data_IF_433879066712
#
_entry.id   IF_433879066712
#
_cell.length_a   1.000
_cell.length_b   1.000
_cell.length_c   1.000
_cell.angle_alpha   90.00
_cell.angle_beta   90.00
_cell.angle_gamma   90.00
#
_symmetry.space_group_name_H-M   'P 1'
#
loop_
_entity.id
_entity.type
_entity.pdbx_description
1 polymer ?
#
# COMPACT_ATOMS: atom_id res chain seq x y z
N UNK A 1 -28.54 40.84 -26.80
CA UNK A 1 -27.30 40.74 -25.98
C UNK A 1 -27.58 39.40 -24.79
N UNK A 2 -26.53 38.55 -25.17
CA UNK A 2 -26.98 37.07 -24.23
C UNK A 2 -26.23 37.47 -23.12
N UNK A 3 -26.60 37.54 -21.89
CA UNK A 3 -25.44 37.85 -20.82
C UNK A 3 -25.12 36.06 -20.27
N UNK A 4 -24.27 35.64 -20.99
CA UNK A 4 -23.55 34.48 -20.39
C UNK A 4 -22.72 34.32 -19.06
N UNK A 5 -23.72 34.18 -18.21
CA UNK A 5 -23.66 34.11 -16.77
C UNK A 5 -22.00 33.23 -16.56
N UNK A 6 -21.62 34.05 -15.98
CA UNK A 6 -20.30 33.26 -15.38
C UNK A 6 -20.45 31.91 -14.52
N UNK A 7 -20.35 30.95 -14.95
CA UNK A 7 -20.67 29.51 -14.36
C UNK A 7 -19.78 29.69 -13.01
N UNK A 8 -20.31 29.37 -11.95
CA UNK A 8 -19.42 28.85 -11.09
C UNK A 8 -18.28 28.00 -11.21
N UNK A 9 -17.15 27.83 -11.07
CA UNK A 9 -15.79 27.35 -11.30
C UNK A 9 -16.21 25.72 -10.46
N UNK A 10 -16.39 24.45 -10.92
CA UNK A 10 -16.87 23.74 -10.16
C UNK A 10 -15.67 23.37 -9.40
N UNK A 11 -16.49 22.63 -7.50
CA UNK A 11 -15.65 22.83 -6.72
C UNK A 11 -14.86 21.36 -6.77
N UNK A 12 -13.49 21.71 -6.52
CA UNK A 12 -12.53 20.93 -6.94
C UNK A 12 -11.49 19.85 -6.21
N UNK A 13 -11.58 18.92 -6.28
CA UNK A 13 -10.77 18.06 -4.77
C UNK A 13 -9.84 17.16 -5.58
N UNK A 14 -8.72 17.59 -5.08
CA UNK A 14 -7.35 16.73 -5.40
C UNK A 14 -7.03 14.88 -4.32
N UNK A 15 -7.36 14.10 -5.18
CA UNK A 15 -6.81 12.84 -4.36
C UNK A 15 -5.40 12.41 -4.78
N UNK A 16 -4.76 12.10 -3.14
CA UNK A 16 -3.65 12.07 -3.27
C UNK A 16 -3.24 10.48 -3.18
N UNK A 17 -2.74 9.62 -4.17
CA UNK A 17 -3.07 8.07 -4.10
C UNK A 17 -4.24 7.65 -5.16
N UNK A 18 -3.60 6.97 -6.20
CA UNK A 18 -4.42 6.63 -7.32
C UNK A 18 -4.40 4.91 -7.10
N UNK A 19 -4.07 4.78 -6.13
CA UNK A 19 -4.88 3.17 -5.63
C UNK A 19 -6.04 2.70 -5.98
N UNK A 20 -6.67 1.21 -5.85
CA UNK A 20 -8.03 0.96 -5.56
C UNK A 20 -9.13 1.96 -4.57
N UNK A 21 -8.67 2.22 -3.58
CA UNK A 21 -9.98 3.33 -2.91
C UNK A 21 -9.47 4.72 -3.12
N UNK A 22 -8.44 5.19 -3.73
CA UNK A 22 -8.24 6.33 -3.90
C UNK A 22 -9.10 6.63 -5.86
N UNK A 23 -9.33 5.64 -6.96
CA UNK A 23 -9.83 5.36 -7.91
C UNK A 23 -11.00 5.60 -7.69
N UNK A 24 -11.67 4.49 -6.79
CA UNK A 24 -13.33 4.54 -6.43
C UNK A 24 -13.91 5.54 -6.14
N UNK A 25 -12.70 6.41 -4.79
CA UNK A 25 -12.92 7.84 -4.59
C UNK A 25 -13.30 8.94 -5.31
N UNK A 26 -12.23 8.81 -6.57
CA UNK A 26 -12.90 9.70 -7.79
C UNK A 26 -13.56 9.57 -8.24
N UNK A 27 -14.10 8.42 -8.88
CA UNK A 27 -15.36 7.75 -9.18
C UNK A 27 -16.87 8.36 -8.39
N UNK A 28 -16.97 8.31 -7.70
CA UNK A 28 -17.83 8.67 -6.73
C UNK A 28 -17.96 10.02 -6.34
N UNK A 29 -16.85 11.10 -6.49
CA UNK A 29 -16.85 12.45 -6.28
C UNK A 29 -17.60 13.44 -8.07
N UNK A 30 -16.70 12.35 -9.07
CA UNK A 30 -16.49 12.52 -10.36
C UNK A 30 -18.75 12.84 -10.38
N UNK A 31 -19.05 11.84 -10.20
CA UNK A 31 -20.25 11.16 -10.38
C UNK A 31 -21.02 12.75 -9.74
N UNK A 32 -20.91 12.94 -8.81
CA UNK A 32 -21.37 13.71 -7.62
C UNK A 32 -21.66 15.20 -8.31
N UNK A 33 -20.41 15.38 -9.73
CA UNK A 33 -20.54 16.66 -9.98
C UNK A 33 -19.06 17.37 -9.87
N UNK A 34 -18.31 16.80 -8.80
CA UNK A 34 -16.95 17.32 -8.63
C UNK A 34 -16.02 17.23 -9.60
N UNK A 35 -14.94 18.50 -9.90
CA UNK A 35 -13.84 18.40 -10.69
C UNK A 35 -13.15 17.39 -9.69
N UNK A 36 -12.62 16.37 -10.48
CA UNK A 36 -11.23 15.72 -9.70
C UNK A 36 -10.35 15.16 -10.57
N UNK A 37 -9.04 15.25 -9.79
CA UNK A 37 -7.61 14.74 -10.12
C UNK A 37 -6.98 14.43 -9.32
N UNK A 38 -6.29 12.99 -9.46
CA UNK A 38 -5.60 12.34 -8.85
C UNK A 38 -4.69 12.27 -9.09
N UNK A 39 -3.65 11.92 -8.06
CA UNK A 39 -2.16 12.25 -8.00
C UNK A 39 -1.61 10.83 -7.30
N UNK A 40 -0.43 10.22 -8.18
CA UNK A 40 0.10 9.29 -7.97
C UNK A 40 1.72 9.26 -8.06
N UNK A 41 2.85 8.98 -6.59
CA UNK A 41 4.11 9.22 -7.19
C UNK A 41 5.16 8.64 -8.36
N UNK A 42 3.73 6.97 -8.77
CA UNK A 42 3.94 6.07 -9.71
C UNK A 42 2.99 5.89 -10.80
N UNK A 43 3.06 4.64 -11.05
CA UNK A 43 1.22 4.37 -11.38
C UNK A 43 0.71 4.30 -11.30
N UNK A 44 -0.27 4.13 -11.63
CA UNK A 44 -1.80 4.06 -11.00
C UNK A 44 -1.48 2.27 -11.01
N UNK A 45 -2.23 1.96 -9.28
CA UNK A 45 -2.30 1.18 -8.71
C UNK A 45 -0.99 0.25 -8.18
N UNK A 46 0.62 1.38 -7.67
CA UNK A 46 1.55 1.04 -7.87
C UNK A 46 1.99 0.20 -6.57
N UNK A 47 0.70 0.02 -5.68
CA UNK A 47 1.45 -0.98 -5.20
C UNK A 47 0.90 -2.37 -5.09
N UNK A 48 -0.11 -2.77 -6.04
CA UNK A 48 -0.58 -3.90 -6.76
C UNK A 48 0.55 -4.21 -7.73
N UNK A 49 1.25 -3.32 -8.44
CA UNK A 49 2.25 -3.37 -9.46
C UNK A 49 3.37 -3.77 -8.70
N UNK A 50 3.94 -3.85 -7.09
CA UNK A 50 5.09 -4.14 -6.33
C UNK A 50 4.69 -5.63 -5.86
N UNK A 51 3.68 -6.20 -5.71
CA UNK A 51 2.93 -7.40 -5.16
C UNK A 51 3.94 -8.56 -6.09
N UNK A 52 4.19 -9.38 -5.50
CA UNK A 52 4.94 -10.79 -6.00
C UNK A 52 4.56 -11.29 -7.50
N UNK A 53 5.11 -11.33 -8.47
CA UNK A 53 4.68 -11.58 -10.10
C UNK A 53 3.36 -12.54 -10.36
N UNK A 54 3.18 -13.51 -9.10
CA UNK A 54 2.27 -14.75 -9.37
C UNK A 54 1.11 -14.34 -8.32
N UNK A 55 1.03 -13.49 -7.56
CA UNK A 55 -0.11 -13.12 -6.78
C UNK A 55 -1.18 -13.49 -7.27
N UNK A 56 -1.98 -14.11 -6.58
CA UNK A 56 -3.45 -14.38 -6.76
C UNK A 56 -4.07 -13.49 -5.02
N UNK A 57 -5.28 -13.16 -5.84
CA UNK A 57 -5.88 -12.44 -4.58
C UNK A 57 -6.42 -13.27 -3.61
N UNK A 58 -6.42 -12.49 -1.89
CA UNK A 58 -7.43 -13.66 -1.10
C UNK A 58 -8.89 -13.04 -1.41
N UNK A 59 -9.09 -11.91 -2.05
CA UNK A 59 -10.83 -11.42 -2.09
C UNK A 59 -11.11 -12.25 -3.45
N UNK A 60 -12.69 -12.48 -3.54
CA UNK A 60 -12.89 -12.86 -5.02
C UNK A 60 -13.18 -11.29 -5.84
N UNK A 61 -13.31 -11.54 -6.96
CA UNK A 61 -13.22 -10.50 -8.16
C UNK A 61 -13.74 -9.49 -7.73
N UNK A 62 -15.59 -9.69 -7.58
CA UNK A 62 -16.51 -8.95 -6.80
C UNK A 62 -16.50 -7.97 -5.65
N UNK A 63 -15.48 -8.84 -4.98
CA UNK A 63 -15.25 -7.53 -3.84
C UNK A 63 -14.19 -6.59 -4.38
N UNK A 64 -13.34 -7.28 -4.91
CA UNK A 64 -12.19 -5.90 -5.52
C UNK A 64 -12.90 -5.03 -6.76
N UNK A 65 -14.14 -5.26 -7.28
CA UNK A 65 -15.21 -4.36 -7.98
C UNK A 65 -15.23 -3.03 -7.78
N UNK A 66 -14.96 -1.74 -8.62
CA UNK A 66 -15.32 -0.62 -8.09
C UNK A 66 -15.70 -0.04 -9.06
N UNK A 67 -17.05 1.36 -8.78
CA UNK A 67 -17.36 1.96 -9.71
C UNK A 67 -18.92 1.20 -10.20
N UNK A 68 -19.22 0.01 -9.88
CA UNK A 68 -20.51 -0.58 -9.80
C UNK A 68 -19.80 -1.01 -11.79
N UNK A 69 -18.64 -1.32 -11.98
CA UNK A 69 -18.17 -2.13 -13.13
C UNK A 69 -17.74 -3.69 -12.96
N UNK A 70 -18.24 -4.22 -13.20
CA UNK A 70 -17.66 -5.63 -13.23
C UNK A 70 -16.57 -5.77 -13.27
N UNK A 71 -15.95 -6.87 -12.27
CA UNK A 71 -14.74 -7.40 -12.55
C UNK A 71 -14.27 -8.73 -12.78
N UNK A 72 -14.40 -8.87 -13.97
CA UNK A 72 -14.13 -10.25 -14.83
C UNK A 72 -12.73 -10.79 -14.80
N UNK A 73 -12.81 -12.00 -14.54
CA UNK A 73 -11.56 -12.82 -14.25
C UNK A 73 -12.25 -14.86 -14.74
N UNK A 74 -11.07 -15.65 -15.24
CA UNK A 74 -10.85 -16.37 -15.41
C UNK A 74 -11.46 -17.66 -14.58
N UNK A 75 -11.20 -17.14 -12.88
CA UNK A 75 -11.14 -18.06 -12.35
C UNK A 75 -11.77 -17.34 -10.79
N UNK A 76 -12.33 -17.90 -9.68
CA UNK A 76 -13.10 -17.10 -8.53
C UNK A 76 -11.65 -15.62 -8.22
N UNK A 77 -11.01 -15.99 -7.99
CA UNK A 77 -9.80 -15.08 -7.57
C UNK A 77 -8.94 -14.30 -8.35
N UNK A 78 -8.66 -13.17 -9.06
CA UNK A 78 -8.14 -12.57 -9.69
C UNK A 78 -6.52 -12.80 -9.49
N UNK A 79 -5.60 -12.43 -10.59
CA UNK A 79 -4.21 -12.96 -10.55
C UNK A 79 -4.36 -11.10 -10.37
N UNK A 80 -2.43 -10.86 -9.83
CA UNK A 80 -2.02 -9.32 -9.76
C UNK A 80 -2.19 -8.35 -10.96
N UNK A 81 -2.30 -9.47 -12.22
CA UNK A 81 -2.08 -9.15 -13.67
C UNK A 81 -3.55 -9.02 -14.22
N UNK A 82 -4.41 -9.37 -14.09
CA UNK A 82 -5.91 -9.57 -13.55
C UNK A 82 -6.58 -7.93 -13.14
N UNK A 83 -6.06 -8.13 -11.93
CA UNK A 83 -6.54 -6.19 -11.03
C UNK A 83 -5.81 -4.97 -11.42
N UNK A 84 -4.25 -5.53 -12.25
CA UNK A 84 -3.59 -4.30 -12.87
C UNK A 84 -4.59 -3.82 -14.27
N UNK A 85 -5.03 -5.13 -15.37
CA UNK A 85 -5.66 -4.51 -16.21
C UNK A 85 -7.55 -4.17 -16.09
N UNK A 86 -8.05 -4.45 -15.29
CA UNK A 86 -9.30 -4.02 -14.53
C UNK A 86 -8.87 -2.45 -13.90
N UNK A 87 -8.08 -2.18 -13.49
CA UNK A 87 -7.98 -0.88 -12.72
C UNK A 87 -7.18 0.16 -13.79
N UNK A 88 -6.77 -0.08 -14.93
CA UNK A 88 -6.71 0.52 -15.85
C UNK A 88 -7.49 0.55 -16.70
N UNK A 89 -8.56 -0.28 -16.93
CA UNK A 89 -9.74 -0.46 -17.83
C UNK A 89 -10.98 0.47 -16.82
N UNK A 90 -10.53 0.84 -15.23
CA UNK A 90 -11.45 1.31 -14.54
C UNK A 90 -10.98 3.38 -15.00
N UNK A 91 -9.49 3.42 -14.96
CA UNK A 91 -9.03 4.78 -15.41
C UNK A 91 -9.77 5.19 -16.85
N UNK A 92 -9.81 4.70 -17.91
CA UNK A 92 -10.05 4.14 -19.12
C UNK A 92 -11.95 4.57 -19.40
N UNK A 93 -12.45 3.45 -18.19
CA UNK A 93 -14.10 3.84 -18.80
C UNK A 93 -14.52 4.85 -18.01
N UNK A 94 -14.02 5.31 -16.88
CA UNK A 94 -14.11 6.81 -15.87
C UNK A 94 -13.70 7.71 -16.63
N UNK A 95 -12.66 7.92 -17.80
CA UNK A 95 -11.77 9.27 -18.26
C UNK A 95 -11.55 9.97 -16.92
N UNK A 96 -11.28 9.09 -16.17
CA UNK A 96 -10.28 9.32 -14.64
C UNK A 96 -9.20 10.80 -14.89
N UNK A 97 -9.02 11.90 -14.39
CA UNK A 97 -7.78 12.49 -14.82
C UNK A 97 -6.68 12.25 -13.74
N UNK A 98 -5.74 11.26 -14.21
CA UNK A 98 -4.70 10.68 -12.89
C UNK A 98 -3.49 11.15 -13.72
N UNK A 99 -2.89 11.92 -12.54
CA UNK A 99 -0.99 12.46 -12.86
C UNK A 99 -0.54 11.52 -12.42
N UNK A 100 -0.05 10.66 -13.17
CA UNK A 100 0.89 9.08 -12.83
C UNK A 100 2.57 10.43 -12.89
N UNK A 101 3.40 9.40 -12.11
CA UNK A 101 4.35 9.77 -11.94
C UNK A 101 4.73 11.65 -11.58
N UNK A 102 3.99 12.02 -10.58
CA UNK A 102 3.46 13.41 -10.53
C UNK A 102 3.34 13.34 -8.58
N UNK A 103 4.44 12.84 -7.65
CA UNK A 103 4.50 13.11 -6.45
C UNK A 103 4.00 14.43 -5.79
N UNK A 104 3.43 14.37 -4.62
CA UNK A 104 2.67 15.45 -3.91
C UNK A 104 4.23 15.57 -2.79
N UNK A 105 4.63 16.69 -2.47
CA UNK A 105 5.92 17.04 -2.23
C UNK A 105 5.30 17.61 -0.68
N UNK A 106 4.01 18.52 -1.17
CA UNK A 106 3.47 19.28 0.12
C UNK A 106 2.20 19.91 -0.03
N UNK A 107 1.11 19.82 0.77
CA UNK A 107 -0.58 20.25 1.42
C UNK A 107 0.02 21.65 2.07
N UNK A 108 -0.55 22.68 1.12
CA UNK A 108 -0.64 23.56 2.39
C UNK A 108 -2.26 23.96 2.11
N UNK A 109 -2.46 24.91 3.58
CA UNK A 109 -3.93 25.03 3.98
C UNK A 109 -4.01 26.45 3.89
N UNK A 110 -4.83 27.19 2.66
CA UNK A 110 -4.53 28.85 1.79
C UNK A 110 -5.79 29.04 1.99
N UNK A 111 -6.57 29.05 3.18
CA UNK A 111 -8.51 29.35 3.49
C UNK A 111 -8.58 30.52 1.94
N UNK A 112 -10.01 30.09 1.42
CA UNK A 112 -10.65 28.66 2.01
C UNK A 112 -10.08 27.35 0.96
N UNK A 113 -9.77 27.83 -0.06
CA UNK A 113 -8.60 26.42 -0.37
C UNK A 113 -7.53 25.67 -0.16
N UNK A 114 -6.78 24.76 -0.34
CA UNK A 114 -5.75 23.97 -0.27
C UNK A 114 -5.13 23.84 -1.52
N UNK A 115 -3.09 24.31 -1.30
CA UNK A 115 -2.42 24.24 -2.54
C UNK A 115 -1.40 22.77 -2.54
N UNK A 116 -1.94 22.15 -4.05
CA UNK A 116 -1.01 21.49 -3.42
C UNK A 116 0.05 21.54 -4.32
N UNK A 117 1.14 21.14 -3.57
CA UNK A 117 2.53 20.96 -4.42
C UNK A 117 3.16 19.88 -5.05
N UNK A 118 3.42 19.41 -6.03
CA UNK A 118 3.45 18.07 -6.70
C UNK A 118 4.59 18.26 -8.12
N UNK A 119 5.58 17.16 -8.12
CA UNK A 119 7.29 17.71 -8.37
C UNK A 119 6.45 16.73 -10.23
N UNK A 120 6.50 17.77 -11.45
CA UNK A 120 6.45 17.25 -12.70
C UNK A 120 7.71 16.55 -13.13
N UNK A 121 7.77 15.91 -14.04
CA UNK A 121 9.35 15.26 -14.46
C UNK A 121 10.26 16.58 -15.12
N UNK A 122 8.92 17.34 -16.24
CA UNK A 122 9.60 18.31 -17.32
C UNK A 122 9.60 19.96 -16.50
N UNK A 123 8.57 20.15 -15.47
CA UNK A 123 8.24 21.56 -15.08
C UNK A 123 8.81 21.58 -13.66
N UNK A 124 9.00 20.54 -12.90
CA UNK A 124 9.74 20.76 -11.63
C UNK A 124 8.47 21.15 -10.87
N UNK A 125 8.90 21.71 -9.36
CA UNK A 125 7.58 21.62 -8.90
C UNK A 125 6.10 22.87 -9.15
N UNK A 126 5.30 21.92 -9.42
CA UNK A 126 4.01 22.76 -9.83
C UNK A 126 2.99 23.05 -8.48
N UNK A 127 2.64 24.01 -7.88
CA UNK A 127 1.29 24.49 -7.09
C UNK A 127 -0.33 24.60 -8.23
N UNK A 128 -0.98 23.87 -7.15
CA UNK A 128 -2.19 23.82 -7.58
C UNK A 128 -3.30 24.06 -6.50
N UNK A 129 -4.17 25.21 -6.74
CA UNK A 129 -5.30 24.72 -5.47
C UNK A 129 -6.62 24.12 -6.44
N UNK A 130 -6.84 23.78 -4.80
CA UNK A 130 -8.50 22.81 -4.38
C UNK A 130 -9.53 23.52 -3.51
N UNK A 131 -10.21 22.86 -3.83
CA UNK A 131 -11.08 22.98 -2.55
C UNK A 131 -11.76 22.21 -1.73
N UNK A 132 -10.63 21.16 -1.94
CA UNK A 132 -10.60 19.82 -0.92
C UNK A 132 -9.96 18.86 -1.20
N UNK A 133 -9.38 18.05 -0.33
CA UNK A 133 -8.19 16.83 -0.39
C UNK A 133 -8.69 15.85 -0.04
N UNK A 134 -8.35 14.81 -0.50
CA UNK A 134 -8.64 13.48 -0.22
C UNK A 134 -7.62 12.49 -0.01
N UNK A 135 -6.46 12.20 1.34
CA UNK A 135 -5.82 11.56 1.26
C UNK A 135 -6.13 9.74 1.37
N UNK A 136 -5.25 9.30 0.10
CA UNK A 136 -5.86 7.47 -0.28
C UNK A 136 -4.05 6.96 -0.70
N UNK A 137 -3.45 7.16 -0.16
CA UNK A 137 -1.53 7.04 0.11
C UNK A 137 -1.61 5.47 -0.24
N UNK A 138 -2.25 4.79 1.02
CA UNK A 138 -1.86 3.48 0.97
C UNK A 138 -1.28 2.94 2.48
N UNK A 139 -1.03 1.53 1.93
CA UNK A 139 -0.23 1.20 3.60
C UNK A 139 1.53 1.25 3.11
N UNK A 140 1.99 0.56 1.61
CA UNK A 140 2.92 0.14 1.01
C UNK A 140 3.80 1.14 1.03
N UNK A 141 4.14 2.48 1.57
CA UNK A 141 4.81 3.47 1.27
C UNK A 141 5.85 3.77 1.58
N UNK A 142 6.15 2.98 3.31
CA UNK A 142 7.34 3.28 3.97
C UNK A 142 7.58 1.83 4.25
N UNK A 143 9.02 0.81 3.81
CA UNK A 143 9.35 -0.12 4.71
C UNK A 143 9.48 0.11 6.01
N UNK A 144 9.49 -0.89 6.66
CA UNK A 144 9.51 -0.82 8.77
C UNK A 144 11.17 -0.86 8.21
N UNK A 145 12.23 -0.16 8.50
CA UNK A 145 13.42 -0.49 8.61
C UNK A 145 13.90 -1.46 9.60
N UNK A 146 14.89 -2.33 9.77
CA UNK A 146 15.74 -2.93 10.71
C UNK A 146 16.41 -1.75 11.13
N UNK A 147 17.13 -0.88 10.53
CA UNK A 147 17.95 0.22 10.98
C UNK A 147 19.96 -0.50 11.05
N UNK A 148 19.91 -1.69 10.30
CA UNK A 148 21.25 -2.35 10.65
C UNK A 148 22.00 -2.06 9.83
N UNK A 149 23.18 -2.00 9.47
CA UNK A 149 24.64 -2.52 8.70
C UNK A 149 24.13 -3.24 7.56
N UNK A 150 24.31 -2.88 6.55
CA UNK A 150 24.15 -3.56 5.36
C UNK A 150 22.53 -3.76 4.68
N UNK A 151 21.85 -2.97 5.22
CA UNK A 151 20.44 -2.92 5.24
C UNK A 151 20.39 -2.17 3.55
N UNK A 152 20.67 -1.82 3.15
CA UNK A 152 20.64 -0.64 1.94
C UNK A 152 21.13 -1.81 0.70
N UNK A 153 22.14 -2.86 0.88
CA UNK A 153 22.67 -3.50 -0.26
C UNK A 153 21.85 -3.95 -1.24
N UNK A 154 22.42 -4.31 -2.32
CA UNK A 154 21.53 -4.58 -3.80
C UNK A 154 20.96 -5.70 -3.66
N UNK A 155 21.31 -6.96 -3.09
CA UNK A 155 20.93 -8.32 -2.77
C UNK A 155 19.60 -8.20 -1.69
N UNK A 156 19.72 -7.26 -1.01
CA UNK A 156 18.45 -6.77 -0.26
C UNK A 156 17.30 -5.99 -0.88
N UNK A 157 16.28 -7.02 -0.02
CA UNK A 157 14.87 -6.10 -0.89
C UNK A 157 13.64 -6.06 0.47
N UNK A 158 12.88 -5.26 0.81
CA UNK A 158 11.47 -4.49 1.45
C UNK A 158 10.71 -5.12 0.49
N UNK A 159 11.13 -6.09 -0.83
CA UNK A 159 9.73 -5.96 -1.38
C UNK A 159 10.13 -7.65 -2.07
N UNK A 160 9.34 -8.30 -2.24
CA UNK A 160 9.47 -9.95 -2.54
C UNK A 160 8.72 -9.78 -3.88
N UNK A 161 9.42 -10.21 -5.30
CA UNK A 161 8.53 -10.74 -6.22
C UNK A 161 8.97 -12.00 -7.15
N UNK A 162 9.71 -12.87 -6.82
CA UNK A 162 10.00 -14.01 -7.61
C UNK A 162 10.81 -14.75 -6.84
N UNK A 163 10.75 -16.45 -6.87
CA UNK A 163 11.81 -16.80 -5.95
C UNK A 163 13.05 -17.66 -7.29
N UNK A 164 12.71 -17.07 -8.43
CA UNK A 164 13.29 -17.80 -9.66
C UNK A 164 15.14 -17.29 -9.51
N UNK A 165 14.96 -16.14 -9.22
CA UNK A 165 16.46 -15.45 -9.21
C UNK A 165 17.26 -16.31 -8.20
N UNK A 166 16.93 -16.78 -7.01
CA UNK A 166 17.43 -17.56 -5.66
C UNK A 166 17.31 -18.75 -6.03
N UNK A 167 17.89 -19.31 -7.34
CA UNK A 167 17.62 -20.98 -7.74
C UNK A 167 19.39 -21.26 -7.23
N UNK A 168 19.42 -22.61 -6.35
CA UNK A 168 20.30 -22.77 -5.58
C UNK A 168 20.99 -21.99 -4.70
N UNK A 169 20.83 -21.10 -4.25
CA UNK A 169 21.36 -19.78 -3.50
C UNK A 169 20.48 -19.70 -1.99
N UNK A 170 20.97 -19.15 -1.32
CA UNK A 170 21.30 -19.42 0.41
C UNK A 170 20.21 -17.83 -0.11
N UNK A 171 18.53 -17.87 0.61
CA UNK A 171 17.82 -17.33 1.03
C UNK A 171 17.71 -17.10 1.72
N UNK A 172 17.72 -15.40 2.68
CA UNK A 172 16.78 -15.35 4.02
C UNK A 172 16.12 -14.48 4.15
N UNK A 173 14.70 -15.30 4.78
CA UNK A 173 13.89 -14.36 4.58
C UNK A 173 13.27 -14.15 5.91
N UNK A 174 13.53 -12.56 6.56
CA UNK A 174 13.41 -12.03 7.91
C UNK A 174 12.19 -11.37 7.90
N UNK A 175 10.96 -11.87 8.90
CA UNK A 175 9.92 -11.87 9.28
C UNK A 175 8.65 -13.11 9.55
N UNK A 176 7.54 -12.88 10.18
CA UNK A 176 6.97 -13.85 10.12
C UNK A 176 5.56 -13.92 10.22
N UNK A 177 4.85 -13.10 9.25
CA UNK A 177 3.34 -12.85 8.81
C UNK A 177 3.39 -13.28 7.15
N UNK A 178 2.19 -13.08 7.04
CA UNK A 178 2.00 -13.86 5.36
C UNK A 178 2.48 -13.56 4.35
N UNK A 179 3.32 -12.04 3.97
CA UNK A 179 4.41 -12.16 2.88
C UNK A 179 5.82 -12.81 3.60
N UNK A 180 6.06 -13.08 4.63
CA UNK A 180 7.55 -13.78 4.54
C UNK A 180 7.30 -15.39 4.43
N UNK A 181 5.64 -15.66 4.62
CA UNK A 181 5.33 -17.23 4.91
C UNK A 181 5.48 -17.33 3.06
N UNK A 182 4.73 -16.75 2.19
CA UNK A 182 4.51 -16.76 1.00
C UNK A 182 5.86 -16.70 0.11
N UNK A 183 6.96 -15.51 1.04
CA UNK A 183 8.35 -15.46 -0.02
C UNK A 183 8.74 -16.93 0.42
N UNK A 184 8.83 -16.93 1.84
CA UNK A 184 9.31 -18.24 2.10
C UNK A 184 8.69 -19.35 0.95
N UNK A 185 7.62 -19.98 1.05
CA UNK A 185 7.57 -21.05 0.23
C UNK A 185 8.08 -20.84 -1.12
N UNK A 186 7.77 -19.84 -1.64
CA UNK A 186 7.65 -19.16 -3.34
C UNK A 186 9.38 -19.68 -3.43
N UNK A 187 10.47 -19.09 -2.79
CA UNK A 187 11.53 -19.66 -3.02
C UNK A 187 12.32 -20.83 -2.41
N UNK A 188 11.80 -21.66 -2.06
CA UNK A 188 11.60 -22.92 -1.43
C UNK A 188 11.30 -23.59 -3.10
N UNK A 189 10.16 -23.47 -3.23
CA UNK A 189 9.33 -24.46 -4.96
C UNK A 189 10.31 -23.71 -5.81
N UNK A 190 10.85 -22.58 -6.06
CA UNK A 190 11.79 -22.06 -7.01
C UNK A 190 13.41 -23.01 -6.65
N UNK A 191 13.81 -23.72 -5.33
CA UNK A 191 15.04 -24.71 -5.33
C UNK A 191 15.82 -23.35 -4.15
N UNK A 192 15.40 -22.59 -4.16
CA UNK A 192 16.70 -22.05 -2.69
C UNK A 192 16.64 -22.68 -1.71
N UNK A 193 17.56 -22.44 -1.03
CA UNK A 193 17.76 -23.08 0.42
C UNK A 193 17.60 -21.84 1.58
N UNK A 194 16.31 -21.74 2.23
CA UNK A 194 15.67 -20.62 2.72
C UNK A 194 15.75 -21.12 3.87
N UNK A 195 16.22 -19.75 5.13
CA UNK A 195 15.87 -19.56 6.44
C UNK A 195 15.42 -18.21 6.64
N UNK A 196 14.34 -18.70 7.24
CA UNK A 196 13.30 -17.97 8.33
C UNK A 196 14.33 -17.28 9.26
N UNK A 197 14.34 -16.02 9.46
CA UNK A 197 14.66 -15.18 10.92
C UNK A 197 13.47 -14.75 11.62
N UNK A 198 13.13 -14.78 12.78
CA UNK A 198 11.96 -14.10 13.28
C UNK A 198 12.43 -13.82 14.71
N UNK A 199 11.51 -12.55 15.43
CA UNK A 199 11.62 -11.85 16.62
C UNK A 199 11.41 -12.89 17.21
N UNK A 200 10.02 -13.20 16.57
CA UNK A 200 8.89 -14.23 18.26
C UNK A 200 9.51 -16.01 18.02
N UNK A 201 9.15 -16.24 18.98
CA UNK A 201 9.27 -18.04 19.06
C UNK A 201 8.28 -19.08 17.79
N UNK A 202 7.52 -18.10 17.11
CA UNK A 202 7.03 -19.01 16.20
C UNK A 202 6.22 -17.59 15.38
N UNK A 203 5.56 -18.41 14.12
CA UNK A 203 5.18 -17.83 13.09
C UNK A 203 3.70 -16.79 14.02
N UNK A 204 3.67 -15.37 12.89
CA UNK A 204 2.21 -14.64 13.00
C UNK A 204 0.94 -15.29 13.51
N UNK A 205 0.26 -15.41 14.38
CA UNK A 205 -1.00 -15.93 14.70
C UNK A 205 -2.01 -15.60 13.64
N UNK A 206 -1.73 -14.16 12.58
CA UNK A 206 -2.50 -13.91 11.62
C UNK A 206 -2.15 -14.75 10.52
N UNK A 207 -1.05 -16.00 10.06
CA UNK A 207 -1.16 -16.33 8.87
C UNK A 207 -2.09 -16.66 8.07
N UNK A 208 -2.18 -16.71 6.90
CA UNK A 208 -3.64 -17.01 6.80
C UNK A 208 -3.96 -18.65 6.39
N UNK A 209 -4.46 -19.40 6.76
CA UNK A 209 -5.19 -20.87 7.24
C UNK A 209 -4.85 -21.70 6.08
N UNK A 210 -4.93 -21.08 4.90
CA UNK A 210 -4.65 -21.96 3.49
C UNK A 210 -3.35 -22.03 3.59
N UNK A 211 -2.02 -21.30 3.59
CA UNK A 211 -0.62 -21.15 3.49
C UNK A 211 -0.26 -22.27 4.71
N UNK A 212 -0.12 -22.08 5.81
CA UNK A 212 0.17 -22.29 7.04
C UNK A 212 0.10 -23.75 6.88
N UNK A 213 -0.47 -24.35 6.65
CA UNK A 213 0.12 -25.81 7.06
C UNK A 213 1.09 -26.36 6.10
N UNK A 214 1.42 -25.58 4.80
CA UNK A 214 2.49 -26.21 4.34
C UNK A 214 4.18 -25.50 4.65
N UNK A 215 3.96 -24.62 5.22
CA UNK A 215 4.65 -23.73 5.94
C UNK A 215 5.35 -24.42 7.10
N UNK A 216 4.37 -25.18 7.70
CA UNK A 216 4.63 -25.76 8.74
C UNK A 216 5.21 -27.09 8.86
N UNK A 217 4.78 -27.99 7.28
CA UNK A 217 5.53 -28.78 7.03
C UNK A 217 7.29 -28.60 6.63
N UNK A 218 7.05 -27.68 5.61
CA UNK A 218 8.44 -27.44 5.93
C UNK A 218 9.33 -27.04 6.64
N UNK A 219 8.98 -26.64 7.65
CA UNK A 219 9.83 -26.42 8.79
C UNK A 219 9.58 -27.50 9.63
N UNK A 220 9.38 -28.42 9.70
CA UNK A 220 8.80 -29.56 10.59
C UNK A 220 9.89 -30.66 9.79
N UNK A 221 10.02 -30.86 8.16
CA UNK A 221 10.85 -31.60 7.44
C UNK A 221 12.09 -30.71 7.53
N UNK A 222 12.81 -29.93 7.61
CA UNK A 222 14.00 -28.90 7.43
C UNK A 222 13.71 -28.72 6.12
N UNK A 223 13.18 -28.65 5.47
CA UNK A 223 13.22 -28.13 3.87
C UNK A 223 13.33 -26.75 4.02
N UNK A 224 12.45 -25.85 5.22
CA UNK A 224 13.15 -24.39 5.53
C UNK A 224 13.68 -24.57 7.12
N UNK A 225 14.81 -23.65 6.64
CA UNK A 225 15.11 -23.51 8.38
C UNK A 225 14.64 -22.35 9.15
N UNK A 226 14.47 -22.35 10.15
CA UNK A 226 14.19 -21.22 11.07
C UNK A 226 15.06 -20.93 12.40
N UNK A 227 15.05 -19.94 12.80
CA UNK A 227 15.89 -19.07 13.64
C UNK A 227 14.40 -18.18 14.50
N UNK A 228 14.03 -18.64 15.21
CA UNK A 228 13.07 -18.39 16.45
C UNK A 228 14.05 -17.04 17.38
N UNK A 229 13.30 -16.59 18.02
CA UNK A 229 13.94 -15.09 19.18
C UNK A 229 15.54 -14.73 18.79
N UNK A 230 15.46 -14.37 17.28
CA UNK A 230 16.45 -14.05 16.23
C UNK A 230 16.23 -12.68 15.68
N UNK A 231 16.86 -12.01 16.35
CA UNK A 231 17.16 -10.47 15.02
C UNK A 231 18.53 -10.09 14.36
N UNK A 232 18.27 -9.54 12.95
CA UNK A 232 19.45 -9.62 12.35
C UNK A 232 20.25 -8.08 12.99
N UNK A 233 21.08 -8.63 13.02
CA UNK A 233 22.58 -6.86 13.41
C UNK A 233 23.23 -6.71 12.88
N UNK A 234 23.66 -7.14 11.27
CA UNK A 234 24.21 -6.74 10.37
C UNK A 234 24.19 -7.74 9.12
N UNK A 235 24.56 -7.15 7.73
CA UNK A 235 24.02 -7.95 6.76
C UNK A 235 25.59 -7.85 6.22
N UNK A 236 26.05 -8.67 5.35
CA UNK A 236 27.16 -8.72 4.27
C UNK A 236 26.92 -9.07 2.89
N UNK A 237 27.84 -8.94 1.83
CA UNK A 237 27.18 -9.74 0.74
C UNK A 237 27.17 -11.07 0.45
N UNK A 238 27.32 -11.58 1.36
CA UNK A 238 27.14 -13.37 1.14
C UNK A 238 27.02 -13.57 2.66
N UNK A 239 26.29 -13.26 3.96
CA UNK A 239 26.52 -13.51 4.72
C UNK A 239 25.26 -12.50 5.55
N UNK A 240 24.44 -12.83 6.60
CA UNK A 240 23.97 -12.25 7.66
C UNK A 240 23.99 -12.69 9.21
N UNK A 241 24.42 -11.83 10.38
CA UNK A 241 24.58 -12.00 11.18
C UNK A 241 22.99 -12.08 11.84
N UNK A 242 22.69 -12.73 13.00
CA UNK A 242 21.52 -12.87 13.83
C UNK A 242 21.85 -12.69 14.98
N UNK A 243 21.36 -12.12 15.83
CA UNK A 243 21.63 -12.41 17.24
C UNK A 243 19.97 -13.21 18.54
N UNK A 244 20.56 -14.11 18.78
CA UNK A 244 19.84 -14.95 19.58
C UNK A 244 19.90 -14.68 21.31
N UNK A 245 19.31 -15.41 21.80
CA UNK A 245 19.61 -15.47 23.55
C UNK A 245 20.66 -16.44 23.89
N UNK A 246 21.11 -17.28 22.80
CA UNK A 246 22.59 -18.24 22.97
C UNK A 246 23.51 -17.91 22.45
N UNK A 247 23.91 -16.31 21.83
CA UNK A 247 25.12 -15.40 21.28
C UNK A 247 24.02 -15.27 19.25
N UNK A 248 25.63 -14.79 19.13
CA UNK A 248 25.26 -14.34 17.57
C UNK A 248 25.80 -15.62 17.13
N UNK A 249 25.00 -15.80 15.85
CA UNK A 249 25.17 -16.67 14.84
C UNK A 249 25.49 -15.85 13.06
N UNK A 250 26.30 -16.66 12.47
CA UNK A 250 26.29 -16.09 10.91
C UNK A 250 25.54 -17.21 10.27
N UNK A 251 24.72 -16.24 9.55
CA UNK A 251 24.42 -17.05 8.34
C UNK A 251 24.34 -17.01 6.92
N UNK A 252 24.46 -18.20 5.93
CA UNK A 252 24.95 -17.75 4.19
C UNK A 252 23.77 -16.71 4.21
N UNK A 253 23.98 -15.73 3.36
CA UNK A 253 22.46 -15.03 2.40
C UNK A 253 23.22 -14.07 1.35
N UNK A 254 22.81 -15.18 0.17
CA UNK A 254 22.66 -14.27 -0.99
C UNK A 254 21.83 -13.77 -1.52
N UNK A 255 20.90 -13.99 -0.80
CA UNK A 255 19.62 -12.95 -1.09
C UNK A 255 18.77 -12.79 0.22
N UNK A 256 18.46 -11.01 0.35
CA UNK A 256 17.71 -11.47 1.94
C UNK A 256 16.75 -10.26 1.66
N UNK A 257 15.18 -11.21 2.28
CA UNK A 257 14.29 -10.38 1.96
C UNK A 257 13.51 -9.89 3.54
N UNK A 258 13.73 -8.54 3.41
CA UNK A 258 13.01 -8.09 4.80
C UNK A 258 11.64 -7.68 4.61
N UNK A 259 11.03 -9.15 5.07
CA UNK A 259 9.46 -8.91 5.01
C UNK A 259 9.23 -8.44 6.53
N UNK A 260 9.18 -7.56 7.20
CA UNK A 260 9.37 -6.30 8.04
C UNK A 260 7.86 -5.83 8.56
N UNK A 261 7.05 -5.82 7.04
CA UNK A 261 5.72 -5.02 7.17
C UNK A 261 6.13 -3.63 6.38
N UNK A 262 5.34 -2.93 6.64
CA UNK A 262 5.01 -1.23 6.11
C UNK A 262 4.28 -0.68 7.18
N UNK A 263 4.75 0.86 7.05
CA UNK A 263 4.07 1.59 7.54
C UNK A 263 3.13 3.16 7.11
N UNK A 264 2.11 3.27 7.05
CA UNK A 264 1.40 4.19 6.41
C UNK A 264 2.05 5.80 6.70
N UNK A 265 2.91 6.38 6.06
CA UNK A 265 2.76 7.54 5.77
C UNK A 265 1.73 8.63 6.30
N UNK A 266 1.65 8.92 7.26
CA UNK A 266 0.93 10.17 7.61
C UNK A 266 1.57 11.30 7.42
N UNK A 267 2.77 11.71 6.86
CA UNK A 267 3.69 13.22 6.63
C UNK A 267 2.82 14.18 6.34
N UNK A 268 1.89 13.75 4.99
CA UNK A 268 0.92 15.06 4.35
C UNK A 268 0.19 15.43 5.26
N UNK A 269 -0.73 14.64 6.30
CA UNK A 269 -1.88 14.44 7.29
C UNK A 269 -1.20 15.63 8.51
N UNK A 270 0.21 15.39 9.04
CA UNK A 270 0.38 15.53 10.26
C UNK A 270 1.11 17.88 9.77
N UNK A 271 1.10 17.97 8.02
CA UNK A 271 1.59 19.24 7.41
C UNK A 271 0.49 19.68 8.06
N UNK A 272 -0.82 19.34 7.48
CA UNK A 272 -2.03 19.93 7.27
C UNK A 272 -3.01 19.70 8.58
N UNK A 273 -2.24 19.21 9.62
CA UNK A 273 -2.65 19.81 11.27
C UNK A 273 -3.85 18.55 11.38
N UNK A 274 -3.98 17.38 10.89
CA UNK A 274 -4.36 16.12 10.87
C UNK A 274 -3.83 15.46 12.60
N UNK A 275 -4.76 15.29 13.43
CA UNK A 275 -4.48 14.77 14.86
C UNK A 275 -4.04 13.41 14.28
N UNK A 276 -2.83 12.48 14.85
CA UNK A 276 -2.94 11.33 14.67
C UNK A 276 -2.88 10.54 15.95
N UNK A 277 -3.29 9.24 16.26
CA UNK A 277 -3.44 8.84 17.41
C UNK A 277 -1.78 8.25 17.15
N UNK A 278 -1.07 8.46 17.95
CA UNK A 278 0.14 7.75 18.31
C UNK A 278 0.59 6.25 18.49
N UNK A 279 -0.35 5.77 19.40
CA UNK A 279 -0.66 4.49 19.80
C UNK A 279 -0.86 3.52 18.87
N UNK A 280 -1.60 3.79 17.65
CA UNK A 280 -2.16 3.22 16.62
C UNK A 280 -2.49 3.50 15.14
N UNK A 281 -1.72 4.58 14.91
CA UNK A 281 -1.44 5.55 13.66
C UNK A 281 -2.64 5.84 13.24
N UNK A 282 -4.08 5.96 13.36
CA UNK A 282 -5.05 6.15 13.04
C UNK A 282 -5.09 7.84 12.65
N UNK A 283 -5.42 8.58 11.82
CA UNK A 283 -5.88 9.70 11.72
C UNK A 283 -7.23 10.08 12.34
N UNK A 284 -7.40 11.23 12.91
CA UNK A 284 -8.05 11.54 13.62
C UNK A 284 -9.40 11.88 12.54
N UNK A 285 -10.86 10.73 12.31
CA UNK A 285 -11.67 11.16 11.02
C UNK A 285 -13.30 10.67 11.96
N UNK A 286 -14.00 11.24 10.96
CA UNK A 286 -15.62 10.51 11.23
C UNK A 286 -15.53 9.68 10.48
N UNK A 287 -16.39 8.09 10.82
CA UNK A 287 -16.17 7.41 10.62
C UNK A 287 -17.30 7.01 9.19
N UNK A 288 -18.40 7.94 9.41
CA UNK A 288 -19.41 8.26 7.93
C UNK A 288 -18.94 9.15 7.61
N UNK A 289 -18.39 9.88 7.81
CA UNK A 289 -18.31 10.70 6.34
C UNK A 289 -16.22 10.91 5.93
N UNK A 290 -15.62 10.08 6.31
CA UNK A 290 -13.95 10.09 6.41
C UNK A 290 -13.34 11.54 6.19
N UNK A 291 -14.73 12.63 7.15
CA UNK A 291 -13.59 13.82 7.04
C UNK A 291 -12.89 13.57 8.22
N UNK A 292 -11.65 14.55 8.48
CA UNK A 292 -10.77 14.81 9.54
C UNK A 292 -10.77 15.38 10.50
N UNK A 293 -9.96 15.84 11.63
CA UNK A 293 -10.09 17.37 12.09
C UNK A 293 -10.33 18.15 11.63
N UNK A 294 -9.08 18.00 10.64
CA UNK A 294 -9.24 19.58 9.61
C UNK A 294 -10.50 19.62 8.50
N UNK A 295 -11.31 20.37 8.63
CA UNK A 295 -12.35 20.65 7.37
C UNK A 295 -12.14 20.58 5.92
N UNK A 296 -12.67 20.13 5.08
CA UNK A 296 -12.22 20.20 3.63
C UNK A 296 -11.06 18.49 3.34
N UNK A 297 -10.33 18.24 4.63
CA UNK A 297 -9.40 17.08 4.24
C UNK A 297 -10.18 16.00 4.72
N UNK A 298 -9.99 14.76 3.60
CA UNK A 298 -10.47 13.59 3.95
C UNK A 298 -9.61 12.21 4.25
N UNK A 299 -9.91 11.47 4.39
CA UNK A 299 -9.11 10.04 4.26
C UNK A 299 -9.43 9.25 3.27
N UNK A 300 -9.08 8.03 2.19
CA UNK A 300 -9.83 6.52 1.97
C UNK A 300 -8.27 5.93 2.37
N UNK A 301 -9.28 4.37 2.50
CA UNK A 301 -8.76 3.42 2.06
C UNK A 301 -8.13 2.72 3.78
N UNK A 302 -7.17 2.15 3.32
CA UNK A 302 -6.41 1.71 4.42
C UNK A 302 -5.73 2.37 5.47
N UNK A 303 -5.62 3.47 4.62
CA UNK A 303 -5.06 4.20 5.91
C UNK A 303 -5.61 5.14 7.11
N UNK A 304 -7.31 4.78 7.08
CA UNK A 304 -7.88 4.95 8.15
C UNK A 304 -8.35 3.80 9.32
N UNK A 305 -6.89 2.99 8.99
CA UNK A 305 -6.75 2.05 9.84
C UNK A 305 -5.84 2.01 10.76
N UNK A 306 -4.80 2.81 10.49
CA UNK A 306 -3.55 3.23 10.88
C UNK A 306 -2.70 1.84 10.85
N UNK A 307 -1.76 1.64 12.04
CA UNK A 307 -0.77 0.74 11.67
C UNK A 307 -1.50 -1.01 11.69
N UNK A 308 -2.42 -0.75 11.69
CA UNK A 308 -3.40 -2.33 11.55
C UNK A 308 -3.81 -2.38 10.20
N UNK A 309 -3.27 -2.84 8.98
CA UNK A 309 -3.41 -3.14 7.53
C UNK A 309 -4.53 -3.90 7.66
N UNK A 310 -5.00 -5.02 8.61
CA UNK A 310 -5.62 -6.25 8.29
C UNK A 310 -7.35 -5.56 8.76
N UNK A 311 -7.10 -4.64 9.12
CA UNK A 311 -8.61 -3.72 9.06
C UNK A 311 -9.47 -3.57 7.86
N UNK A 312 -8.83 -2.93 7.01
CA UNK A 312 -9.06 -2.00 6.10
C UNK A 312 -8.32 -2.83 4.77
N UNK A 313 -9.28 -3.15 3.55
CA UNK A 313 -8.81 -3.94 2.61
C UNK A 313 -9.73 -2.83 1.49
N UNK A 314 -9.13 -3.62 -0.10
CA UNK A 314 -10.30 -3.00 -1.01
C UNK A 314 -11.46 -3.21 -0.71
N UNK A 315 -11.98 -4.28 -0.29
CA UNK A 315 -13.41 -4.44 0.11
C UNK A 315 -14.33 -3.81 0.61
N UNK A 316 -13.97 -3.01 1.72
CA UNK A 316 -14.78 -1.88 2.44
C UNK A 316 -13.77 -0.45 2.51
N UNK A 317 -12.45 -0.37 2.06
CA UNK A 317 -11.78 0.92 1.69
C UNK A 317 -12.91 1.25 0.29
N UNK A 318 -13.07 1.20 -0.77
CA UNK A 318 -13.89 1.58 -1.99
C UNK A 318 -14.85 2.08 -1.53
N UNK A 319 -15.78 1.78 -0.36
CA UNK A 319 -16.82 2.92 -0.13
C UNK A 319 -16.52 3.89 0.57
N UNK A 320 -15.43 4.67 0.83
CA UNK A 320 -15.26 5.62 1.30
C UNK A 320 -15.41 6.73 0.64
N UNK A 321 -15.24 6.38 -0.37
CA UNK A 321 -15.45 7.82 -1.82
C UNK A 321 -17.26 8.18 -1.77
N UNK A 322 -18.20 6.81 -1.62
CA UNK A 322 -19.54 7.38 -1.55
C UNK A 322 -19.68 8.07 0.16
N UNK A 323 -19.02 7.44 0.86
CA UNK A 323 -19.24 8.47 2.02
C UNK A 323 -18.69 10.13 2.19
N UNK A 324 -17.70 10.44 1.21
CA UNK A 324 -17.05 11.96 0.88
C UNK A 324 -18.08 12.08 0.31
N UNK A 325 -18.25 11.60 -0.76
CA UNK A 325 -19.34 12.63 -1.61
C UNK A 325 -20.74 12.63 -1.29
N UNK A 326 -21.58 11.95 -0.17
CA UNK A 326 -22.78 12.35 0.25
C UNK A 326 -22.29 12.85 0.98
N UNK A 327 -21.37 13.10 1.47
CA UNK A 327 -21.52 14.00 2.65
C UNK A 327 -20.91 16.00 2.27
N UNK A 328 -20.51 15.69 1.20
CA UNK A 328 -19.94 17.30 0.65
C UNK A 328 -21.38 17.28 -0.11
N UNK A 329 -21.83 16.65 -0.85
CA UNK A 329 -23.26 16.70 -0.85
C UNK A 329 -24.68 17.45 -0.42
N UNK A 330 -24.52 17.14 0.99
CA UNK A 330 -25.25 17.99 1.85
C UNK A 330 -24.95 19.20 2.42
N UNK A 331 -23.21 20.06 2.24
CA UNK A 331 -22.76 20.77 1.85
C UNK A 331 -23.12 22.16 1.24
N UNK A 332 -23.31 21.89 0.16
CA UNK A 332 -23.67 22.78 -1.07
C UNK A 332 -25.15 23.26 -0.86
#
# INVERSE_FOLDING_TARGET
MVVVGRGKTPFSIAIIGAGPCGLAAGIALQRAGYRVVLYDRSCVCSSIASYPLYTQFFSTAEKLSIGNLPFTTGGDKPTRRDALGYYRGIVQHFNLHVRQYEPVSDIRSEVPQFVVTSERRAEGKVETPYDAIVIATGYFGTPNLLDVPGEALPHVSHLYREGHEAFRRDAVVVGGGNSAVDAALDLYRCGARVTIVHFADKLDPNVKPWILPDMLNRLKDGSIAARWNARVTRIDLETLDVEKPSGVERLPAQHVYLMTGFTPSVTLLRRLGVSIDDATGIPMHNGATMETNVPGVFIAGVLASGYDANKIFIENGRNHGDHIAQWLSQRQ
#
